data_IF_365881464557
#
_entry.id   IF_365881464557
#
_cell.length_a   1.000
_cell.length_b   1.000
_cell.length_c   1.000
_cell.angle_alpha   90.00
_cell.angle_beta   90.00
_cell.angle_gamma   90.00
#
_symmetry.space_group_name_H-M   'P 1'
#
loop_
_entity.id
_entity.type
_entity.pdbx_description
1 polymer ?
#
# COMPACT_ATOMS: atom_id res chain seq x y z
N UNK A 1 21.59 10.13 -18.00
CA UNK A 1 22.46 9.11 -17.68
C UNK A 1 21.75 8.17 -17.31
N UNK A 2 21.43 7.13 -18.04
CA UNK A 2 20.65 5.94 -17.83
C UNK A 2 21.03 5.45 -16.76
N UNK A 3 21.20 5.00 -15.71
CA UNK A 3 21.05 3.85 -14.46
C UNK A 3 21.08 2.31 -14.83
N UNK A 4 22.22 2.22 -15.95
CA UNK A 4 22.23 0.86 -16.11
C UNK A 4 22.81 -0.44 -15.15
N UNK A 5 23.17 0.49 -14.31
CA UNK A 5 23.50 -0.67 -12.76
C UNK A 5 22.17 -1.43 -12.01
N UNK A 6 21.01 -0.79 -11.97
CA UNK A 6 20.44 -1.56 -11.24
C UNK A 6 19.51 -2.52 -11.78
N UNK A 7 19.26 -3.29 -12.73
CA UNK A 7 18.77 -4.27 -13.50
C UNK A 7 19.44 -5.46 -13.34
N UNK A 8 20.61 -5.31 -12.79
CA UNK A 8 21.81 -6.40 -12.42
C UNK A 8 21.60 -7.38 -11.55
N UNK A 9 20.65 -6.46 -10.27
CA UNK A 9 20.11 -7.09 -9.41
C UNK A 9 19.08 -7.39 -8.57
N UNK A 10 17.90 -7.16 -9.42
CA UNK A 10 16.78 -7.78 -9.23
C UNK A 10 16.52 -9.24 -9.50
N UNK A 11 15.90 -9.87 -8.06
CA UNK A 11 15.88 -11.32 -8.14
C UNK A 11 14.88 -11.80 -9.86
N UNK A 12 14.97 -13.07 -10.39
CA UNK A 12 14.77 -13.48 -11.58
C UNK A 12 12.99 -13.72 -11.13
N UNK A 13 12.13 -13.24 -10.64
CA UNK A 13 10.95 -13.22 -10.66
C UNK A 13 10.05 -13.04 -11.70
N UNK A 14 8.99 -13.67 -11.90
CA UNK A 14 8.16 -13.72 -13.49
C UNK A 14 7.09 -12.87 -13.86
N UNK A 15 6.89 -12.12 -12.34
CA UNK A 15 6.01 -10.97 -12.55
C UNK A 15 6.95 -9.29 -13.11
N UNK A 16 8.41 -9.39 -12.63
CA UNK A 16 9.68 -8.17 -12.98
C UNK A 16 9.94 -8.48 -14.48
N UNK A 17 10.11 -9.81 -14.80
CA UNK A 17 10.03 -10.25 -16.28
C UNK A 17 9.44 -9.90 -16.94
N UNK A 18 8.19 -9.83 -16.88
CA UNK A 18 7.15 -9.30 -17.79
C UNK A 18 7.09 -7.74 -17.83
N UNK A 19 7.47 -7.12 -16.70
CA UNK A 19 7.54 -5.74 -16.81
C UNK A 19 7.89 -4.83 -17.52
N UNK A 20 9.66 -6.07 -17.64
CA UNK A 20 10.88 -6.06 -18.28
C UNK A 20 10.52 -6.40 -19.39
N UNK A 21 9.43 -6.82 -20.05
CA UNK A 21 9.45 -7.82 -21.52
C UNK A 21 9.91 -8.62 -21.59
N UNK A 22 10.62 -9.44 -20.42
CA UNK A 22 11.32 -10.11 -20.91
C UNK A 22 10.83 -11.56 -20.54
N UNK A 23 10.92 -12.91 -21.49
CA UNK A 23 10.56 -14.05 -21.27
C UNK A 23 10.50 -14.67 -19.95
N UNK A 24 8.93 -15.52 -19.46
CA UNK A 24 9.01 -16.15 -18.52
C UNK A 24 8.54 -17.35 -18.50
N UNK A 25 8.52 -18.40 -17.27
CA UNK A 25 8.35 -19.85 -17.29
C UNK A 25 6.94 -19.67 -17.58
N UNK A 26 6.28 -19.07 -17.42
CA UNK A 26 4.49 -19.12 -17.43
C UNK A 26 3.93 -17.49 -17.32
N UNK A 27 3.14 -17.29 -17.37
CA UNK A 27 2.32 -15.69 -17.07
C UNK A 27 2.29 -15.58 -15.85
N UNK A 28 2.93 -14.17 -15.39
CA UNK A 28 2.69 -13.61 -13.68
C UNK A 28 1.24 -13.64 -13.56
N UNK A 29 0.71 -13.40 -12.34
CA UNK A 29 -1.04 -12.93 -12.06
C UNK A 29 -0.46 -12.48 -10.87
N UNK A 30 -1.50 -11.35 -11.00
CA UNK A 30 -1.55 -10.85 -9.47
C UNK A 30 -3.36 -9.93 -9.50
N UNK A 31 -3.86 -9.53 -8.32
CA UNK A 31 -4.96 -8.73 -8.52
C UNK A 31 -4.85 -7.58 -7.85
N UNK A 32 -5.52 -6.61 -8.40
CA UNK A 32 -5.85 -5.46 -7.68
C UNK A 32 -6.51 -6.04 -6.61
N UNK A 33 -6.61 -5.23 -5.38
CA UNK A 33 -7.36 -5.50 -4.02
C UNK A 33 -7.37 -6.90 -3.93
N UNK A 34 -6.15 -7.58 -3.99
CA UNK A 34 -6.02 -8.61 -3.84
C UNK A 34 -6.19 -9.06 -2.18
N UNK A 35 -5.73 -8.52 -1.19
CA UNK A 35 -5.91 -8.61 0.11
C UNK A 35 -7.22 -7.59 0.29
N UNK A 36 -8.42 -8.31 1.63
CA UNK A 36 -9.40 -8.43 1.33
C UNK A 36 -10.80 -8.66 1.72
N UNK A 37 -11.80 -8.21 1.86
CA UNK A 37 -12.93 -9.15 2.47
C UNK A 37 -13.90 -10.32 1.91
N UNK A 38 -12.99 -10.52 0.77
CA UNK A 38 -13.39 -12.18 0.41
C UNK A 38 -12.43 -12.88 1.05
N UNK A 39 -11.62 -12.54 1.74
CA UNK A 39 -10.77 -13.60 2.16
C UNK A 39 -11.31 -13.69 3.58
N UNK A 40 -11.94 -14.81 4.43
CA UNK A 40 -12.05 -15.31 5.61
C UNK A 40 -10.70 -14.31 6.72
N UNK A 41 -10.03 -15.07 6.54
CA UNK A 41 -8.62 -14.50 7.35
C UNK A 41 -7.65 -13.05 7.16
N UNK A 42 -8.52 -12.35 6.44
CA UNK A 42 -8.73 -10.74 6.05
C UNK A 42 -9.67 -10.50 7.73
N UNK A 43 -10.75 -10.78 7.37
CA UNK A 43 -11.91 -10.70 8.30
C UNK A 43 -11.66 -10.71 9.52
N UNK A 44 -11.13 -11.50 9.97
CA UNK A 44 -10.63 -12.18 11.56
C UNK A 44 -9.77 -10.76 11.60
N UNK A 45 -8.75 -10.83 11.00
CA UNK A 45 -7.77 -9.48 11.11
C UNK A 45 -8.19 -8.30 11.45
N UNK A 46 -9.27 -8.10 10.50
CA UNK A 46 -10.35 -7.29 10.70
C UNK A 46 -11.19 -6.38 11.86
N UNK A 47 -11.76 -7.62 12.20
CA UNK A 47 -12.43 -7.52 13.23
C UNK A 47 -12.13 -6.55 14.37
N UNK A 48 -12.99 -5.59 14.62
CA UNK A 48 -12.51 -4.77 15.98
C UNK A 48 -11.73 -3.75 15.60
N UNK A 49 -11.05 -3.41 14.39
CA UNK A 49 -10.51 -2.57 13.89
C UNK A 49 -10.61 -1.36 12.92
N UNK A 50 -10.30 -0.31 12.42
CA UNK A 50 -10.59 0.57 11.41
C UNK A 50 -9.78 -0.06 10.01
N UNK A 51 -10.15 0.12 8.84
CA UNK A 51 -9.34 0.22 7.90
C UNK A 51 -8.38 1.45 7.96
N UNK A 52 -7.99 2.54 8.97
CA UNK A 52 -6.95 3.08 8.80
C UNK A 52 -6.32 2.23 9.99
N UNK A 53 -6.28 1.88 10.70
CA UNK A 53 -5.64 0.91 11.69
C UNK A 53 -5.14 -0.19 11.03
N UNK A 54 -5.74 -0.70 10.26
CA UNK A 54 -5.09 -1.96 9.44
C UNK A 54 -4.02 -1.39 8.88
N UNK A 55 -4.10 -0.53 8.04
CA UNK A 55 -3.14 0.49 7.02
C UNK A 55 -1.86 0.71 7.54
N UNK A 56 -1.88 1.48 8.91
CA UNK A 56 -1.21 2.52 9.68
C UNK A 56 -0.26 0.68 11.01
N UNK A 57 -0.52 0.02 11.12
CA UNK A 57 -0.35 -1.21 11.46
C UNK A 57 0.70 -1.93 10.71
N UNK A 58 2.21 -1.71 10.71
CA UNK A 58 3.02 -2.71 9.71
C UNK A 58 2.88 -3.99 10.18
N UNK A 59 2.70 -4.72 11.48
CA UNK A 59 2.32 -6.12 11.39
C UNK A 59 1.51 -6.54 10.79
N UNK A 60 0.19 -5.79 10.91
CA UNK A 60 -1.07 -5.97 10.35
C UNK A 60 -1.05 -5.97 9.17
N UNK A 61 -0.69 -5.06 8.14
CA UNK A 61 -0.43 -4.59 7.18
C UNK A 61 0.24 -5.78 6.55
N UNK A 62 1.11 -6.02 6.77
CA UNK A 62 2.63 -7.38 6.43
C UNK A 62 1.13 -8.46 6.08
N UNK A 63 1.06 -8.40 7.12
CA UNK A 63 0.42 -9.82 7.79
C UNK A 63 -0.93 -10.04 6.45
N UNK A 64 -1.66 -8.87 6.37
CA UNK A 64 -3.19 -8.98 5.22
C UNK A 64 -1.91 -8.88 4.29
N UNK A 65 -0.96 -8.24 3.46
CA UNK A 65 -0.81 -8.22 2.19
C UNK A 65 -0.16 -9.79 2.01
N UNK A 66 0.27 -10.30 2.79
CA UNK A 66 1.03 -11.84 2.41
C UNK A 66 0.00 -13.11 2.23
N UNK A 67 -1.62 -12.33 3.05
CA UNK A 67 -2.52 -13.97 2.75
C UNK A 67 -2.43 -14.24 1.47
N UNK A 68 -2.97 -13.22 0.16
CA UNK A 68 -3.67 -13.68 -1.18
C UNK A 68 -2.43 -14.31 -1.89
N UNK A 69 -1.09 -14.13 -1.51
CA UNK A 69 0.44 -15.04 -1.98
C UNK A 69 0.41 -16.08 -1.14
N UNK A 70 -0.15 -16.61 -0.08
CA UNK A 70 0.28 -17.74 0.93
C UNK A 70 -1.02 -18.58 0.35
N UNK A 71 -2.21 -17.95 0.14
CA UNK A 71 -4.19 -18.65 -0.37
C UNK A 71 -3.09 -19.54 -2.08
N UNK A 72 -2.90 -18.05 -2.69
CA UNK A 72 -2.86 -18.73 -4.51
C UNK A 72 -1.71 -19.16 -4.96
N UNK A 73 -0.25 -18.27 -4.22
CA UNK A 73 0.67 -18.36 -4.90
C UNK A 73 1.12 -17.20 -6.05
N UNK A 74 0.28 -16.07 -5.87
CA UNK A 74 0.54 -14.70 -6.64
C UNK A 74 1.67 -14.33 -6.60
N UNK A 75 2.04 -13.80 -8.13
CA UNK A 75 3.58 -13.32 -8.36
C UNK A 75 3.70 -12.16 -7.91
N UNK A 76 2.92 -11.10 -7.53
CA UNK A 76 2.83 -9.95 -7.13
C UNK A 76 2.61 -10.00 -5.70
N UNK A 77 3.04 -9.15 -4.75
CA UNK A 77 2.52 -8.66 -3.27
C UNK A 77 2.09 -7.41 -3.14
N UNK A 78 0.82 -6.23 -3.20
CA UNK A 78 0.89 -5.49 -3.59
C UNK A 78 0.58 -5.18 -1.65
N UNK A 79 1.04 -3.98 -1.50
CA UNK A 79 1.39 -3.39 0.22
C UNK A 79 -0.12 -2.90 -0.08
N UNK A 80 -0.67 -3.78 1.64
CA UNK A 80 -1.89 -2.76 2.58
C UNK A 80 -1.97 -2.02 2.24
N UNK A 81 -2.20 -0.45 1.94
CA UNK A 81 -2.52 0.65 2.52
C UNK A 81 -3.32 1.80 1.51
N UNK A 82 -3.73 2.81 2.26
CA UNK A 82 -4.55 3.82 1.86
C UNK A 82 -3.48 4.80 0.46
N UNK A 83 -4.22 5.05 -0.61
CA UNK A 83 -3.73 5.97 -1.59
C UNK A 83 -3.86 7.67 -1.15
N UNK A 84 -4.61 7.81 0.40
CA UNK A 84 -4.77 8.74 0.92
C UNK A 84 -4.42 9.41 2.30
N UNK A 85 -2.73 8.02 2.49
CA UNK A 85 -1.48 8.19 3.53
C UNK A 85 -0.98 9.58 3.69
N UNK A 86 -0.87 10.28 2.29
CA UNK A 86 0.46 11.08 2.42
C UNK A 86 -0.79 12.58 2.89
N UNK A 87 -2.09 12.72 2.59
CA UNK A 87 -3.09 13.47 2.90
C UNK A 87 -3.36 13.40 4.32
N UNK A 88 -3.29 12.41 4.99
CA UNK A 88 -3.52 12.57 6.35
C UNK A 88 -2.34 12.50 7.00
N UNK A 89 -1.14 12.35 6.35
CA UNK A 89 0.28 12.40 6.62
C UNK A 89 0.47 14.38 6.60
N UNK A 90 -0.17 14.86 5.95
CA UNK A 90 -0.12 16.72 5.56
C UNK A 90 -1.13 17.23 6.85
N UNK A 91 -1.43 15.97 7.61
CA UNK A 91 -2.33 16.83 9.07
C UNK A 91 -3.79 17.34 8.34
N UNK A 92 -4.71 16.69 7.15
CA UNK A 92 -5.59 16.84 6.63
C UNK A 92 -6.60 15.88 7.49
N UNK A 93 -7.83 15.98 8.75
CA UNK A 93 -8.55 14.73 9.21
C UNK A 93 -8.93 14.23 7.90
N UNK A 94 -8.80 12.76 8.17
CA UNK A 94 -9.44 11.80 7.25
C UNK A 94 -10.13 10.65 8.11
N UNK A 95 -11.18 10.55 7.74
CA UNK A 95 -11.75 8.76 8.49
C UNK A 95 -12.43 8.78 7.22
N UNK A 96 -13.01 6.66 7.83
CA UNK A 96 -13.65 6.34 6.96
C UNK A 96 -15.17 6.05 7.38
N UNK A 97 -15.80 6.46 6.53
CA UNK A 97 -17.20 5.86 7.25
C UNK A 97 -18.05 4.61 6.34
N UNK A 98 -18.78 4.01 6.66
CA UNK A 98 -19.06 2.67 6.71
C UNK A 98 -19.92 2.95 5.08
N UNK A 99 -20.01 2.05 4.03
CA UNK A 99 -20.68 2.86 3.13
C UNK A 99 -20.91 3.54 1.95
N UNK A 100 -19.97 4.84 2.68
CA UNK A 100 -19.79 6.02 2.00
C UNK A 100 -18.32 6.20 1.63
N UNK A 101 -17.24 5.88 2.44
CA UNK A 101 -15.71 5.77 1.64
C UNK A 101 -14.62 7.08 2.41
N UNK A 102 -14.16 6.94 2.27
CA UNK A 102 -13.35 8.52 2.86
C UNK A 102 -13.34 9.52 2.88
N UNK A 103 -13.96 10.10 4.24
CA UNK A 103 -14.37 11.59 4.09
C UNK A 103 -12.89 12.47 4.78
N UNK A 104 -12.93 13.41 3.97
CA UNK A 104 -12.41 15.20 4.55
C UNK A 104 -12.56 15.70 5.45
N UNK A 105 -12.66 16.21 6.87
CA UNK A 105 -13.56 16.82 7.77
C UNK A 105 -12.77 18.35 7.23
N UNK A 106 -11.63 18.56 6.68
CA UNK A 106 -11.41 19.98 6.14
C UNK A 106 -10.78 19.74 4.45
N UNK A 107 -11.04 20.92 3.61
CA UNK A 107 -10.89 20.63 1.74
C UNK A 107 -10.16 21.67 1.77
N UNK A 108 -8.83 22.25 1.25
CA UNK A 108 -8.53 22.86 0.98
C UNK A 108 -9.21 23.82 -0.50
N UNK A 109 -9.51 25.06 0.12
CA UNK A 109 -10.14 25.79 -1.18
C UNK A 109 -9.34 27.72 -1.38
N UNK A 110 -8.38 27.94 -0.61
CA UNK A 110 -7.94 28.99 -1.10
C UNK A 110 -6.34 28.93 -0.85
N UNK A 111 -5.39 29.59 -1.66
CA UNK A 111 -4.49 29.51 -2.00
C UNK A 111 -3.78 29.64 -0.77
N UNK A 112 -4.22 30.30 0.45
CA UNK A 112 -3.57 30.76 1.68
C UNK A 112 -4.06 29.90 2.87
N UNK A 113 -4.24 28.26 2.43
CA UNK A 113 -4.52 26.57 2.98
C UNK A 113 -3.38 26.24 2.68
N UNK A 114 -2.70 26.61 1.66
CA UNK A 114 -1.40 25.15 1.05
C UNK A 114 -0.19 25.60 2.12
N UNK A 115 -0.11 26.95 2.64
CA UNK A 115 0.90 27.23 3.59
C UNK A 115 0.76 26.96 4.56
N UNK A 116 -0.54 25.90 4.96
CA UNK A 116 -0.29 25.20 6.42
C UNK A 116 0.40 23.72 6.05
N UNK A 117 0.44 23.42 4.68
CA UNK A 117 0.87 21.57 4.47
C UNK A 117 2.59 22.14 4.45
N UNK A 118 3.27 21.48 5.13
CA UNK A 118 4.52 21.24 5.43
C UNK A 118 5.24 20.46 4.08
N UNK A 119 6.42 20.63 3.94
CA UNK A 119 7.41 19.61 2.85
C UNK A 119 6.83 18.32 3.20
N UNK A 120 6.54 17.10 2.31
CA UNK A 120 5.86 16.36 2.96
C UNK A 120 7.46 15.03 2.37
N UNK A 121 8.17 14.29 3.45
CA UNK A 121 8.91 13.30 3.69
C UNK A 121 8.51 12.10 4.72
N UNK A 122 8.54 11.31 3.78
CA UNK A 122 7.52 10.08 3.42
C UNK A 122 8.15 9.04 5.12
N UNK A 123 9.83 8.88 5.37
CA UNK A 123 10.44 8.68 6.41
C UNK A 123 9.85 9.68 7.61
N UNK A 124 9.66 10.80 7.72
CA UNK A 124 9.65 11.65 8.71
C UNK A 124 7.21 10.83 8.94
N UNK A 125 6.83 11.26 7.97
CA UNK A 125 5.57 11.75 8.44
C UNK A 125 4.62 10.40 7.95
N UNK A 126 5.00 9.57 7.21
CA UNK A 126 4.51 7.92 7.27
C UNK A 126 5.90 6.63 7.50
N UNK A 127 6.22 6.70 8.52
CA UNK A 127 7.47 5.68 8.91
C UNK A 127 6.68 4.66 8.76
N UNK A 128 5.65 3.88 8.90
CA UNK A 128 5.17 3.15 9.19
C UNK A 128 4.85 2.29 8.18
N UNK A 129 4.87 2.87 6.68
CA UNK A 129 4.90 2.70 5.18
C UNK A 129 6.02 1.77 4.92
N UNK A 130 7.53 2.64 5.28
CA UNK A 130 8.26 1.91 5.16
C UNK A 130 8.71 0.68 6.03
N UNK A 131 8.55 0.87 7.25
CA UNK A 131 8.59 -0.92 8.10
C UNK A 131 7.69 -1.87 7.45
N UNK A 132 6.38 -1.59 6.94
CA UNK A 132 5.84 -2.28 6.25
C UNK A 132 6.57 -3.05 5.09
N UNK A 133 7.10 -2.12 3.85
CA UNK A 133 7.73 -2.41 2.66
C UNK A 133 8.87 -3.28 3.03
N UNK A 134 9.42 -3.30 4.59
CA UNK A 134 10.57 -4.01 4.71
C UNK A 134 10.46 -5.18 5.40
N UNK A 135 8.86 -5.76 5.35
CA UNK A 135 8.26 -6.70 6.03
C UNK A 135 8.02 -7.58 4.76
N UNK A 136 7.45 -7.10 3.78
CA UNK A 136 7.05 -7.99 2.24
C UNK A 136 8.13 -8.53 1.16
#
# INVERSE_FOLDING_TARGET
MRRKGLVSLMPDFPLLKAFQKRDSNYLPLWYMRQAGRYLPEYNEIRKGKTFLDLSMTPELSIEVSLQPHRRYGMDGIIMFSDILTPVHAAGIPLHFEEGRGPVLEKTIRQESELALIDDYDPARDNPYVGETLQGI
#
